data_IF_131347343014
#
_entry.id   IF_131347343014
#
_cell.length_a   1.000
_cell.length_b   1.000
_cell.length_c   1.000
_cell.angle_alpha   90.00
_cell.angle_beta   90.00
_cell.angle_gamma   90.00
#
_symmetry.space_group_name_H-M   'P 1'
#
loop_
_entity.id
_entity.type
_entity.pdbx_description
1 polymer ?
#
# COMPACT_ATOMS: atom_id res chain seq x y z
N UNK A 1 -34.08 0.86 -11.20
CA UNK A 1 -32.90 1.48 -11.64
C UNK A 1 -31.82 0.80 -11.27
N UNK A 2 -31.16 -0.14 -11.28
CA UNK A 2 -30.20 -0.02 -10.17
C UNK A 2 -29.16 -0.31 -11.04
N UNK A 3 -28.15 1.16 -11.16
CA UNK A 3 -26.87 1.03 -11.92
C UNK A 3 -26.01 0.23 -11.75
N UNK A 4 -25.74 -0.15 -12.85
CA UNK A 4 -24.27 -1.08 -13.15
C UNK A 4 -23.10 -0.53 -12.48
N UNK A 5 -22.65 -0.32 -10.95
CA UNK A 5 -21.75 0.48 -10.88
C UNK A 5 -20.20 -0.63 -11.91
N UNK A 6 -19.79 0.67 -12.73
CA UNK A 6 -18.32 0.44 -13.51
C UNK A 6 -17.35 0.27 -12.66
N UNK A 7 -17.10 -1.00 -13.10
CA UNK A 7 -15.87 -1.63 -12.70
C UNK A 7 -14.61 -0.80 -12.64
N UNK A 8 -14.29 0.45 -11.98
CA UNK A 8 -13.29 1.04 -12.32
C UNK A 8 -12.32 0.42 -11.19
N UNK A 9 -11.39 0.12 -12.12
CA UNK A 9 -9.73 -1.03 -11.60
C UNK A 9 -9.07 0.05 -10.93
N UNK A 10 -8.57 -0.24 -10.05
CA UNK A 10 -7.61 1.06 -9.51
C UNK A 10 -6.37 0.72 -10.38
N UNK A 11 -4.96 1.73 -10.44
CA UNK A 11 -4.03 1.44 -10.89
C UNK A 11 -3.42 3.03 -10.60
N UNK A 12 -1.83 2.74 -10.95
CA UNK A 12 -0.70 3.56 -10.87
C UNK A 12 0.37 3.82 -11.95
N UNK A 13 0.67 4.95 -12.21
CA UNK A 13 1.36 4.91 -13.33
C UNK A 13 2.45 6.70 -12.65
N UNK A 14 3.54 5.86 -12.75
CA UNK A 14 4.87 7.16 -12.52
C UNK A 14 5.33 7.41 -14.40
N UNK A 15 5.76 8.79 -13.87
CA UNK A 15 6.32 9.52 -14.92
C UNK A 15 6.95 10.73 -14.67
N UNK A 16 8.01 11.06 -15.81
CA UNK A 16 8.95 11.56 -15.56
C UNK A 16 9.08 13.05 -14.30
N UNK A 17 9.83 13.51 -13.62
CA UNK A 17 10.10 14.76 -12.67
C UNK A 17 9.68 14.23 -11.92
N UNK A 18 9.44 13.31 -11.27
CA UNK A 18 8.29 13.15 -9.99
C UNK A 18 6.79 13.05 -9.92
N UNK A 19 6.86 12.88 -11.52
CA UNK A 19 4.99 12.84 -11.86
C UNK A 19 4.05 11.46 -11.55
N UNK A 20 3.05 11.82 -11.09
CA UNK A 20 2.16 10.05 -11.21
C UNK A 20 0.94 10.75 -11.21
N UNK A 21 0.01 9.79 -11.88
CA UNK A 21 -0.94 9.79 -12.08
C UNK A 21 -1.55 8.10 -11.10
N UNK A 22 -2.74 8.42 -10.27
CA UNK A 22 -3.19 7.36 -9.59
C UNK A 22 -4.79 7.10 -9.51
N UNK A 23 -5.43 6.14 -9.23
CA UNK A 23 -6.58 6.17 -9.08
C UNK A 23 -6.87 4.79 -8.24
N UNK A 24 -7.40 4.82 -6.99
CA UNK A 24 -7.65 3.90 -6.02
C UNK A 24 -9.06 4.46 -5.48
N UNK A 25 -9.96 3.48 -4.79
CA UNK A 25 -11.11 4.01 -3.93
C UNK A 25 -11.16 5.06 -3.18
N UNK A 26 -10.17 5.89 -3.07
CA UNK A 26 -10.25 7.18 -2.21
C UNK A 26 -10.29 8.04 -3.77
N UNK A 27 -10.13 7.97 -4.78
CA UNK A 27 -10.55 8.87 -6.24
C UNK A 27 -9.29 8.90 -6.65
N UNK A 28 -8.87 9.60 -7.46
CA UNK A 28 -7.78 10.41 -8.60
C UNK A 28 -7.03 11.30 -7.72
N UNK A 29 -5.63 10.83 -7.88
CA UNK A 29 -4.38 11.48 -7.73
C UNK A 29 -3.46 11.62 -8.35
N UNK A 30 -2.93 13.26 -8.57
CA UNK A 30 -1.85 13.10 -9.35
C UNK A 30 -0.84 14.56 -9.24
N UNK A 31 0.17 14.16 -9.61
CA UNK A 31 1.40 15.17 -9.37
C UNK A 31 2.65 15.46 -10.49
N UNK A 32 2.10 16.51 -10.83
CA UNK A 32 3.37 17.36 -11.69
C UNK A 32 3.05 16.46 -13.18
N UNK A 33 1.87 16.03 -13.86
CA UNK A 33 1.03 16.10 -14.81
C UNK A 33 1.91 17.04 -15.93
N UNK A 34 2.35 16.08 -17.17
CA UNK A 34 2.32 16.86 -18.34
C UNK A 34 1.11 17.66 -18.71
N UNK A 35 1.35 19.17 -19.10
CA UNK A 35 0.58 20.38 -18.99
C UNK A 35 -1.43 19.55 -20.33
N UNK A 36 -0.73 18.81 -21.20
CA UNK A 36 -1.82 18.84 -22.63
C UNK A 36 -3.15 17.65 -21.24
N UNK A 37 -2.13 16.76 -20.69
CA UNK A 37 -3.12 15.45 -19.72
C UNK A 37 -3.82 16.57 -18.29
N UNK A 38 -2.94 17.89 -18.12
CA UNK A 38 -3.70 18.38 -16.65
C UNK A 38 -4.74 19.33 -17.33
N UNK A 39 -4.50 19.71 -18.45
CA UNK A 39 -5.74 20.80 -18.45
C UNK A 39 -6.84 19.79 -19.18
N UNK A 40 -6.70 18.58 -19.90
CA UNK A 40 -7.98 17.70 -19.99
C UNK A 40 -8.25 17.11 -18.85
N UNK A 41 -7.86 17.13 -17.93
CA UNK A 41 -8.27 16.60 -16.89
C UNK A 41 -9.09 17.34 -15.69
N UNK A 42 -8.64 18.83 -15.87
CA UNK A 42 -8.88 20.07 -15.50
C UNK A 42 -10.47 20.62 -16.44
N UNK A 43 -10.85 20.42 -17.24
CA UNK A 43 -11.16 21.00 -18.23
C UNK A 43 -12.81 20.48 -18.16
N UNK A 44 -12.82 19.40 -17.07
CA UNK A 44 -14.19 18.63 -17.28
C UNK A 44 -14.79 18.06 -18.21
N UNK A 45 -14.35 18.01 -19.40
CA UNK A 45 -13.88 16.88 -20.38
C UNK A 45 -14.20 15.38 -19.90
N UNK A 46 -13.46 15.10 -19.19
CA UNK A 46 -13.20 13.87 -18.14
C UNK A 46 -14.54 13.38 -17.39
N UNK A 47 -15.38 12.59 -17.43
CA UNK A 47 -16.12 12.13 -16.16
C UNK A 47 -15.70 11.46 -15.26
N UNK A 48 -15.18 10.27 -15.70
CA UNK A 48 -14.64 9.30 -15.53
C UNK A 48 -12.99 8.95 -16.19
N UNK A 49 -12.43 8.44 -15.22
CA UNK A 49 -10.60 7.91 -15.83
C UNK A 49 -10.61 6.61 -15.60
N UNK A 50 -10.74 5.32 -16.50
CA UNK A 50 -10.90 3.89 -16.71
C UNK A 50 -9.20 3.55 -16.32
N UNK A 51 -8.21 4.19 -16.86
CA UNK A 51 -6.92 3.80 -16.53
C UNK A 51 -5.75 4.87 -17.38
N UNK A 52 -4.89 5.07 -16.83
CA UNK A 52 -4.01 6.05 -17.51
C UNK A 52 -2.57 5.43 -17.20
N UNK A 53 -1.83 5.37 -18.73
CA UNK A 53 -0.33 5.60 -18.44
C UNK A 53 0.93 6.25 -18.97
N UNK A 54 1.84 6.63 -18.01
CA UNK A 54 2.66 7.87 -18.51
C UNK A 54 4.32 6.79 -18.89
N UNK A 55 4.38 7.95 -19.89
CA UNK A 55 5.84 6.99 -20.36
C UNK A 55 7.03 7.37 -19.62
N UNK A 56 8.12 7.36 -20.46
CA UNK A 56 9.60 7.80 -19.86
C UNK A 56 10.14 9.26 -20.29
N UNK A 57 9.26 10.13 -21.02
CA UNK A 57 9.21 11.42 -21.28
C UNK A 57 8.52 12.48 -21.47
N UNK A 58 8.07 13.38 -20.79
CA UNK A 58 7.35 14.42 -21.42
C UNK A 58 6.18 14.45 -22.01
N UNK A 59 5.06 14.81 -22.14
CA UNK A 59 3.89 14.33 -23.11
C UNK A 59 3.96 13.36 -23.82
N UNK A 60 4.94 12.11 -23.70
CA UNK A 60 4.19 10.58 -23.71
C UNK A 60 3.54 10.20 -22.45
N UNK A 61 1.88 10.06 -22.43
CA UNK A 61 1.18 9.86 -22.20
C UNK A 61 -0.16 8.57 -22.32
N UNK A 62 -0.99 8.20 -22.30
CA UNK A 62 -2.80 7.86 -22.56
C UNK A 62 -3.76 7.89 -21.72
N UNK A 63 -4.21 7.80 -21.83
CA UNK A 63 -5.64 8.03 -21.34
C UNK A 63 -6.75 7.45 -21.58
N UNK A 64 -7.42 6.42 -21.09
CA UNK A 64 -8.92 5.53 -21.04
C UNK A 64 -9.39 6.10 -19.96
N UNK A 65 -10.56 7.31 -20.81
CA UNK A 65 -11.86 7.87 -19.62
C UNK A 65 -13.20 7.75 -20.78
N UNK A 66 -13.96 8.14 -19.86
CA UNK A 66 -16.02 8.13 -20.14
C UNK A 66 -15.75 10.24 -20.28
N UNK A 67 -16.02 10.22 -20.94
CA UNK A 67 -16.51 11.80 -21.40
C UNK A 67 -18.16 12.18 -20.43
N UNK A 68 -18.55 13.30 -19.80
CA UNK A 68 -19.68 13.63 -19.43
C UNK A 68 -20.97 13.38 -20.09
N UNK A 69 -21.00 12.96 -21.69
CA UNK A 69 -21.67 11.94 -22.24
C UNK A 69 -21.56 10.33 -22.16
N UNK A 70 -21.01 10.21 -21.59
CA UNK A 70 -21.10 8.73 -21.06
C UNK A 70 -20.34 8.28 -22.27
N UNK A 71 -19.66 8.67 -23.06
CA UNK A 71 -19.01 7.75 -24.34
C UNK A 71 -17.61 7.67 -23.67
N UNK A 72 -16.76 6.35 -23.86
CA UNK A 72 -15.31 5.56 -23.45
C UNK A 72 -14.43 6.43 -25.03
N UNK A 73 -13.67 6.75 -24.42
CA UNK A 73 -12.46 7.88 -25.56
C UNK A 73 -11.54 7.31 -24.92
N UNK A 74 -10.28 7.07 -25.53
CA UNK A 74 -8.81 7.22 -25.61
C UNK A 74 -8.13 8.33 -26.21
N UNK A 75 -7.21 8.96 -25.61
CA UNK A 75 -6.92 10.46 -25.74
C UNK A 75 -5.11 9.65 -25.00
N UNK A 76 -4.00 10.17 -25.85
CA UNK A 76 -2.45 10.39 -25.86
C UNK A 76 -1.69 11.51 -26.46
N UNK A 77 -1.18 11.88 -25.91
CA UNK A 77 -0.02 12.75 -25.49
C UNK A 77 0.79 12.83 -26.60
N UNK A 78 1.33 13.93 -27.54
CA UNK A 78 2.06 14.10 -28.56
C UNK A 78 3.53 12.98 -28.57
N UNK A 79 4.20 12.70 -27.85
CA UNK A 79 4.81 11.63 -27.16
C UNK A 79 4.98 10.42 -27.41
N UNK A 80 3.79 9.83 -27.69
CA UNK A 80 4.03 8.44 -27.76
C UNK A 80 4.75 7.73 -28.74
N UNK A 81 5.10 6.68 -29.00
CA UNK A 81 6.04 6.22 -30.05
C UNK A 81 4.78 6.16 -31.30
N UNK A 82 5.75 6.32 -32.32
CA UNK A 82 5.00 6.62 -33.37
C UNK A 82 4.10 5.20 -33.84
N UNK A 83 4.81 4.03 -33.84
CA UNK A 83 3.70 2.96 -34.23
C UNK A 83 2.82 2.72 -33.05
N UNK A 84 2.69 3.52 -32.04
CA UNK A 84 1.43 3.15 -31.07
C UNK A 84 0.38 4.36 -31.49
N UNK A 85 0.81 5.08 -32.17
CA UNK A 85 -0.09 6.22 -32.39
C UNK A 85 -1.22 5.61 -33.59
N UNK A 86 -0.43 4.89 -34.69
CA UNK A 86 -0.60 4.19 -35.42
C UNK A 86 -1.82 3.45 -34.99
N UNK A 87 -1.48 2.30 -34.10
CA UNK A 87 -2.41 1.49 -33.56
C UNK A 87 -3.68 1.93 -33.32
N UNK A 88 -3.30 2.91 -32.24
CA UNK A 88 -4.64 3.39 -31.59
C UNK A 88 -5.17 4.12 -32.04
N UNK A 89 -4.69 4.93 -33.43
CA UNK A 89 -6.02 5.86 -34.24
C UNK A 89 -6.93 4.79 -35.22
N UNK A 90 -6.23 3.36 -35.35
CA UNK A 90 -7.07 2.66 -36.21
C UNK A 90 -7.49 1.11 -35.09
N UNK A 91 -7.76 1.52 -34.05
CA UNK A 91 -7.95 0.78 -33.07
C UNK A 91 -9.54 1.33 -32.24
N UNK A 92 -10.38 0.04 -31.93
CA UNK A 92 -11.67 0.54 -31.23
C UNK A 92 -11.74 0.95 -29.95
N UNK A 93 -12.57 2.09 -28.94
CA UNK A 93 -12.11 2.46 -28.05
C UNK A 93 -13.15 1.32 -26.67
N UNK A 94 -12.08 0.63 -26.11
CA UNK A 94 -12.64 -0.11 -25.13
C UNK A 94 -11.63 0.01 -24.05
N UNK A 95 -12.79 -0.01 -22.69
CA UNK A 95 -12.03 0.32 -21.61
C UNK A 95 -11.46 -0.92 -20.87
N UNK A 96 -11.28 -2.06 -21.91
CA UNK A 96 -10.35 -3.19 -21.37
C UNK A 96 -9.50 -3.27 -22.72
N UNK A 97 -9.04 -2.03 -22.85
CA UNK A 97 -8.02 -2.07 -23.84
C UNK A 97 -6.71 -1.55 -22.67
N UNK A 98 -5.56 -2.11 -22.86
CA UNK A 98 -4.30 -1.70 -21.44
C UNK A 98 -2.92 -1.25 -22.82
N UNK A 99 -3.08 -0.76 -22.36
CA UNK A 99 -1.27 0.29 -22.60
C UNK A 99 -0.60 0.01 -21.67
N UNK A 100 0.91 0.17 -22.03
CA UNK A 100 2.15 0.29 -20.56
C UNK A 100 3.18 0.79 -21.88
N UNK A 101 4.07 2.16 -21.58
CA UNK A 101 4.76 2.73 -22.28
C UNK A 101 6.32 2.69 -21.55
N UNK A 102 7.42 2.61 -21.41
CA UNK A 102 8.42 2.40 -21.35
C UNK A 102 9.67 3.36 -21.52
N UNK A 103 10.62 2.89 -21.25
CA UNK A 103 12.27 3.91 -21.42
C UNK A 103 12.49 3.43 -23.29
N UNK A 104 12.74 4.17 -23.78
CA UNK A 104 13.65 3.93 -25.39
C UNK A 104 12.44 3.51 -26.48
N UNK A 105 10.84 4.50 -26.00
CA UNK A 105 10.13 4.39 -27.13
C UNK A 105 9.45 3.11 -27.10
N UNK A 106 9.71 2.23 -25.94
CA UNK A 106 9.08 0.58 -25.70
C UNK A 106 7.30 1.23 -25.36
N UNK A 107 6.79 -0.04 -25.77
CA UNK A 107 5.14 0.11 -25.70
C UNK A 107 4.62 -1.45 -25.61
N UNK A 108 3.86 -1.89 -24.67
CA UNK A 108 2.55 -3.04 -25.12
C UNK A 108 1.94 -2.54 -25.50
N UNK A 109 0.80 -2.92 -25.91
CA UNK A 109 -0.61 -2.40 -25.94
C UNK A 109 -1.71 -4.15 -26.14
N UNK A 110 -2.64 -3.93 -25.46
CA UNK A 110 -3.31 -5.54 -25.63
C UNK A 110 -4.24 -5.53 -25.33
N UNK A 111 -5.37 -6.27 -25.45
CA UNK A 111 -7.06 -6.39 -25.44
C UNK A 111 -7.34 -7.94 -25.57
N UNK A 112 -8.22 -8.51 -25.36
CA UNK A 112 -8.44 -9.94 -25.81
C UNK A 112 -8.40 -10.17 -27.14
N UNK A 113 -8.55 -9.24 -27.98
CA UNK A 113 -8.32 -9.33 -29.59
C UNK A 113 -7.61 -8.77 -30.52
N UNK A 114 -6.62 -7.79 -29.57
CA UNK A 114 -5.51 -7.51 -30.15
C UNK A 114 -4.21 -7.25 -29.08
N UNK A 115 -2.93 -8.04 -29.40
CA UNK A 115 -1.33 -7.35 -28.89
C UNK A 115 -0.08 -7.08 -29.67
N UNK A 116 0.26 -6.18 -29.59
CA UNK A 116 1.18 -5.70 -29.97
C UNK A 116 2.01 -4.66 -29.17
N UNK A 117 3.55 -5.04 -29.21
CA UNK A 117 4.38 -4.53 -28.54
C UNK A 117 5.54 -3.80 -29.47
N UNK A 118 6.41 -3.02 -29.29
CA UNK A 118 7.97 -2.04 -29.48
C UNK A 118 8.65 -2.33 -29.15
N UNK A 119 10.19 -2.18 -29.57
CA UNK A 119 10.86 -1.96 -28.33
C UNK A 119 11.70 -2.64 -26.93
N UNK A 120 10.63 -3.73 -26.80
CA UNK A 120 10.59 -4.05 -25.64
C UNK A 120 12.15 -4.57 -24.67
N UNK A 121 12.85 -4.76 -23.33
CA UNK A 121 13.56 -5.70 -22.91
C UNK A 121 13.37 -6.47 -23.78
N UNK A 122 14.88 -7.13 -24.15
CA UNK A 122 14.75 -8.46 -25.00
C UNK A 122 14.45 -9.74 -23.80
N UNK A 123 14.62 -9.48 -22.80
CA UNK A 123 14.44 -10.52 -21.93
C UNK A 123 12.74 -10.70 -21.55
N UNK A 124 11.90 -9.67 -21.73
CA UNK A 124 10.85 -9.49 -21.67
C UNK A 124 9.98 -9.58 -23.11
N UNK A 125 10.62 -9.64 -23.86
CA UNK A 125 9.54 -9.77 -25.29
C UNK A 125 10.31 -11.36 -25.27
N UNK A 126 11.35 -12.20 -24.80
CA UNK A 126 11.24 -13.47 -24.95
C UNK A 126 10.15 -14.30 -23.84
N UNK A 127 10.32 -13.62 -23.11
CA UNK A 127 9.05 -14.13 -21.94
C UNK A 127 8.15 -13.92 -22.75
N UNK A 128 7.16 -12.85 -23.28
CA UNK A 128 6.18 -12.32 -23.51
C UNK A 128 5.58 -13.48 -24.99
N UNK A 129 6.73 -13.88 -25.56
CA UNK A 129 7.24 -14.89 -26.84
C UNK A 129 6.68 -15.85 -26.30
N UNK A 130 7.40 -16.71 -25.25
CA UNK A 130 7.37 -18.34 -24.62
C UNK A 130 5.69 -18.42 -24.20
N UNK A 131 5.42 -16.64 -24.37
CA UNK A 131 3.43 -17.06 -23.62
C UNK A 131 2.74 -17.31 -24.87
N UNK A 132 3.17 -17.04 -26.33
CA UNK A 132 2.23 -17.14 -27.42
C UNK A 132 2.55 -18.55 -27.82
N UNK A 133 1.85 -19.40 -28.75
CA UNK A 133 1.43 -20.02 -29.72
C UNK A 133 1.16 -19.84 -30.94
N UNK A 134 1.05 -20.67 -32.42
CA UNK A 134 0.66 -19.92 -33.64
C UNK A 134 -0.55 -20.05 -33.16
N UNK A 135 -1.49 -20.47 -32.40
CA UNK A 135 -2.91 -20.68 -32.18
C UNK A 135 -3.10 -19.27 -31.04
N UNK A 136 -2.57 -18.93 -30.82
CA UNK A 136 -2.96 -17.66 -29.34
C UNK A 136 -2.58 -18.15 -27.99
N UNK A 137 -2.92 -17.31 -27.26
CA UNK A 137 -2.31 -17.63 -25.84
C UNK A 137 -2.23 -19.20 -25.35
N UNK A 138 -0.52 -19.47 -24.49
CA UNK A 138 0.03 -20.70 -24.32
C UNK A 138 -0.56 -20.50 -22.76
N UNK A 139 -0.18 -19.68 -22.13
CA UNK A 139 -0.46 -19.24 -20.70
C UNK A 139 -1.17 -18.07 -19.96
N UNK A 140 -2.44 -17.76 -21.43
CA UNK A 140 -3.43 -16.58 -21.22
C UNK A 140 -2.56 -15.36 -21.54
N UNK A 141 -3.25 -14.43 -21.76
CA UNK A 141 -2.59 -12.90 -21.83
C UNK A 141 -2.20 -12.56 -20.32
N UNK A 142 -1.42 -11.01 -21.17
CA UNK A 142 -0.91 -10.38 -19.99
C UNK A 142 -1.61 -10.31 -19.10
N UNK A 143 -1.74 -10.18 -17.87
CA UNK A 143 -2.38 -9.66 -16.75
C UNK A 143 -1.77 -8.38 -15.83
N UNK A 144 -0.27 -8.12 -15.72
CA UNK A 144 0.28 -7.25 -15.40
C UNK A 144 1.44 -7.11 -15.87
N UNK A 145 1.76 -6.32 -16.79
CA UNK A 145 3.06 -5.45 -17.27
C UNK A 145 3.43 -4.77 -16.38
N UNK A 146 4.47 -4.44 -16.30
CA UNK A 146 5.75 -3.04 -16.11
C UNK A 146 7.20 -2.96 -16.33
N UNK A 147 8.16 -2.56 -17.14
CA UNK A 147 9.34 -2.51 -16.30
C UNK A 147 9.76 -1.01 -16.97
N UNK A 148 10.68 -1.12 -16.01
CA UNK A 148 11.92 0.03 -15.73
C UNK A 148 12.87 0.00 -16.76
N UNK A 149 14.03 1.44 -16.36
CA UNK A 149 15.24 1.34 -17.12
C UNK A 149 16.42 0.31 -16.55
N UNK A 150 17.22 0.00 -17.61
CA UNK A 150 17.86 -1.41 -17.28
C UNK A 150 17.90 -2.44 -17.77
N UNK A 151 16.61 -2.87 -18.48
CA UNK A 151 15.83 -3.89 -18.61
C UNK A 151 15.20 -4.84 -17.45
N UNK A 152 14.93 -4.07 -16.46
CA UNK A 152 14.04 -4.49 -15.69
C UNK A 152 12.31 -4.29 -15.62
N UNK A 153 12.03 -5.32 -14.81
CA UNK A 153 10.47 -5.67 -15.49
C UNK A 153 10.09 -6.51 -14.37
N UNK A 154 8.38 -6.40 -14.37
CA UNK A 154 7.81 -7.54 -13.64
C UNK A 154 6.45 -7.97 -14.70
N UNK A 155 6.41 -8.95 -15.24
CA UNK A 155 5.76 -10.04 -16.08
C UNK A 155 4.54 -11.29 -15.42
N UNK A 156 2.93 -10.81 -15.30
CA UNK A 156 2.49 -11.62 -14.99
C UNK A 156 1.38 -12.06 -16.04
N UNK A 157 0.83 -13.63 -16.63
CA UNK A 157 -0.17 -13.63 -17.13
C UNK A 157 -1.25 -14.15 -16.07
N UNK A 158 -2.42 -14.37 -17.36
CA UNK A 158 -4.06 -14.51 -16.71
C UNK A 158 -3.64 -15.87 -16.46
N UNK A 159 -3.08 -16.83 -16.27
CA UNK A 159 -2.87 -18.10 -15.87
C UNK A 159 -1.95 -18.51 -14.63
N UNK A 160 -1.13 -17.34 -14.26
CA UNK A 160 -0.18 -17.08 -13.24
C UNK A 160 1.45 -17.39 -13.53
N UNK A 161 1.64 -17.67 -14.62
CA UNK A 161 2.91 -17.53 -15.54
C UNK A 161 3.32 -16.35 -15.32
N UNK A 162 5.20 -15.93 -14.58
CA UNK A 162 5.54 -14.94 -13.82
C UNK A 162 6.83 -15.03 -14.42
N UNK A 163 7.26 -14.06 -14.90
CA UNK A 163 8.80 -13.41 -15.37
C UNK A 163 9.08 -12.48 -14.68
N UNK A 164 10.36 -11.98 -14.31
CA UNK A 164 10.72 -11.00 -13.62
C UNK A 164 12.64 -10.88 -13.92
N UNK A 165 12.66 -9.54 -14.05
CA UNK A 165 14.73 -9.28 -14.24
C UNK A 165 14.30 -7.89 -13.42
N UNK A 166 15.58 -8.15 -12.68
CA UNK A 166 16.53 -6.58 -11.69
C UNK A 166 17.13 -6.13 -12.56
N UNK A 167 17.13 -5.62 -14.12
CA UNK A 167 17.94 -4.93 -15.05
C UNK A 167 19.73 -5.21 -14.24
N UNK A 168 20.63 -4.23 -14.90
CA UNK A 168 21.92 -4.43 -14.55
C UNK A 168 22.13 -4.67 -13.17
N UNK A 169 23.56 -4.33 -12.79
CA UNK A 169 24.42 -4.64 -11.55
C UNK A 169 23.88 -3.49 -10.86
N UNK A 170 23.05 -3.79 -10.05
CA UNK A 170 22.53 -2.99 -8.42
C UNK A 170 21.24 -1.92 -8.95
N UNK A 171 20.94 -1.52 -9.81
CA UNK A 171 19.87 -0.87 -10.01
C UNK A 171 18.64 -0.83 -9.30
N UNK A 172 18.27 -1.89 -9.44
CA UNK A 172 16.90 -2.41 -8.84
C UNK A 172 17.15 -3.35 -7.66
N UNK A 173 17.91 -2.75 -6.69
CA UNK A 173 18.37 -3.95 -5.40
C UNK A 173 16.91 -3.89 -4.16
N UNK A 174 15.97 -2.54 -4.34
CA UNK A 174 15.06 -2.69 -3.08
C UNK A 174 13.80 -3.69 -3.97
N UNK A 175 13.85 -3.49 -5.31
CA UNK A 175 12.49 -4.23 -6.08
C UNK A 175 13.17 -5.63 -5.56
N UNK A 176 14.67 -5.68 -5.96
CA UNK A 176 14.76 -7.63 -6.04
C UNK A 176 14.95 -8.17 -4.53
N UNK A 177 15.04 -7.11 -3.83
CA UNK A 177 15.05 -7.57 -1.95
C UNK A 177 13.58 -8.00 -2.28
N UNK A 178 12.52 -7.45 -2.40
CA UNK A 178 11.07 -7.38 -2.21
C UNK A 178 10.33 -8.63 -3.22
N UNK A 179 11.19 -8.96 -3.87
CA UNK A 179 11.11 -10.21 -4.64
C UNK A 179 11.32 -11.49 -4.17
N UNK A 180 12.67 -11.26 -3.49
CA UNK A 180 13.06 -12.80 -2.95
C UNK A 180 12.78 -12.63 -1.11
N UNK A 181 12.04 -11.66 -0.77
CA UNK A 181 11.22 -11.49 0.76
C UNK A 181 9.75 -12.43 0.47
N UNK A 182 9.76 -11.86 -0.52
CA UNK A 182 7.97 -12.44 -0.81
C UNK A 182 8.14 -14.09 -1.52
N UNK A 183 9.18 -14.39 -2.64
CA UNK A 183 9.65 -15.93 -2.89
C UNK A 183 9.76 -16.67 -1.44
N UNK A 184 10.50 -16.43 -0.20
CA UNK A 184 10.74 -17.10 0.38
C UNK A 184 9.69 -16.43 2.04
N UNK A 185 8.67 -16.25 1.70
CA UNK A 185 7.46 -16.51 2.20
C UNK A 185 6.73 -17.50 2.19
N UNK A 186 6.91 -18.08 3.60
CA UNK A 186 6.07 -19.69 3.37
C UNK A 186 4.15 -19.20 2.79
N UNK A 187 4.45 -20.30 1.39
CA UNK A 187 2.79 -20.10 1.31
C UNK A 187 3.15 -19.22 -0.29
N UNK A 188 3.49 -18.09 0.23
CA UNK A 188 3.21 -16.79 -1.08
C UNK A 188 2.95 -17.52 -2.68
N UNK A 189 1.88 -16.92 -2.92
CA UNK A 189 1.88 -17.55 -4.19
C UNK A 189 1.67 -16.27 -5.29
N UNK A 190 2.36 -16.10 -6.50
CA UNK A 190 2.08 -14.85 -7.43
C UNK A 190 0.67 -14.52 -7.53
N UNK A 191 -0.11 -15.36 -7.56
CA UNK A 191 -1.63 -15.12 -7.92
C UNK A 191 -2.23 -14.31 -6.81
N UNK A 192 -1.48 -14.20 -5.53
CA UNK A 192 -1.66 -13.78 -4.59
C UNK A 192 -1.44 -11.97 -5.03
N UNK A 193 -0.70 -11.72 -5.60
CA UNK A 193 -0.51 -9.76 -6.17
C UNK A 193 -1.50 -9.64 -7.42
N UNK A 194 -1.89 -8.51 -6.73
CA UNK A 194 -3.14 -7.40 -7.20
C UNK A 194 -2.72 -6.86 -8.27
N UNK A 195 -1.18 -6.26 -7.54
CA UNK A 195 -1.16 -4.54 -8.95
C UNK A 195 0.85 -4.37 -8.54
N UNK A 196 1.28 -4.15 -9.51
CA UNK A 196 3.08 -3.79 -9.48
C UNK A 196 2.94 -2.85 -10.57
N UNK A 197 3.57 -1.86 -10.51
CA UNK A 197 4.19 -0.85 -11.08
C UNK A 197 5.58 -0.14 -11.15
N UNK A 198 6.26 -0.23 -11.99
CA UNK A 198 7.99 -0.39 -11.89
C UNK A 198 7.80 1.29 -13.06
N UNK A 199 8.66 2.01 -11.84
CA UNK A 199 8.75 3.48 -12.98
C UNK A 199 9.66 3.90 -13.76
N UNK A 200 9.32 3.94 -15.45
CA UNK A 200 9.66 3.81 -16.58
C UNK A 200 11.01 5.44 -16.69
N UNK A 201 11.61 5.45 -15.45
CA UNK A 201 12.43 6.53 -15.44
C UNK A 201 13.63 6.68 -14.68
N UNK A 202 12.71 6.48 -13.63
CA UNK A 202 13.73 5.88 -12.24
C UNK A 202 13.74 4.69 -11.52
N UNK A 203 15.35 4.20 -11.45
CA UNK A 203 15.55 2.37 -10.99
C UNK A 203 15.11 2.70 -9.94
N UNK A 204 14.47 1.49 -9.27
CA UNK A 204 14.37 1.12 -8.24
C UNK A 204 13.20 1.65 -7.30
N UNK A 205 12.92 2.83 -8.40
CA UNK A 205 11.16 3.22 -7.83
C UNK A 205 9.70 2.26 -8.61
N UNK A 206 9.33 1.57 -7.76
CA UNK A 206 8.03 1.11 -7.59
C UNK A 206 7.15 1.11 -6.61
N UNK A 207 5.48 -0.05 -7.15
CA UNK A 207 4.85 -0.25 -6.16
C UNK A 207 4.25 -1.53 -6.09
N UNK A 208 4.08 -2.49 -5.32
CA UNK A 208 3.33 -3.37 -5.85
C UNK A 208 2.42 -3.98 -4.57
N UNK A 209 1.42 -4.16 -4.44
CA UNK A 209 -0.31 -4.48 -4.09
C UNK A 209 -0.33 -6.05 -3.87
N UNK A 210 -0.26 -6.91 -2.53
CA UNK A 210 -1.29 -7.95 -3.18
C UNK A 210 -2.64 -8.07 -1.92
N UNK A 211 -3.03 -8.72 -2.89
CA UNK A 211 -4.79 -9.16 -2.44
C UNK A 211 -5.29 -8.87 -0.83
N UNK A 212 -3.84 -9.27 0.04
CA UNK A 212 -4.70 -9.48 1.66
C UNK A 212 -4.43 -7.88 1.81
N UNK A 213 -4.03 -7.15 1.33
CA UNK A 213 -3.48 -5.54 1.53
C UNK A 213 -2.23 -5.19 1.80
N UNK A 214 -1.49 -6.24 1.77
CA UNK A 214 -0.03 -5.99 1.79
C UNK A 214 0.33 -5.15 0.64
N UNK A 215 1.71 -4.09 1.33
CA UNK A 215 1.86 -3.97 -0.06
C UNK A 215 3.64 -3.38 0.14
N UNK A 216 4.36 -3.26 -1.05
CA UNK A 216 5.65 -2.63 -0.80
C UNK A 216 6.21 -1.83 -2.18
N UNK A 217 6.72 -1.08 -1.93
CA UNK A 217 7.59 0.01 -2.91
C UNK A 217 8.35 0.30 -2.55
N UNK A 218 9.12 1.59 -3.55
CA UNK A 218 9.94 2.22 -3.41
C UNK A 218 9.98 3.97 -4.24
N UNK A 219 10.21 4.81 -3.72
CA UNK A 219 9.72 6.11 -3.51
C UNK A 219 10.67 7.09 -3.37
N UNK A 220 10.89 8.65 -3.92
CA UNK A 220 11.45 9.88 -2.95
C UNK A 220 10.26 9.63 -2.26
N UNK A 221 10.87 10.49 -1.09
CA UNK A 221 10.64 11.19 0.17
C UNK A 221 9.73 12.27 -0.39
N UNK A 222 9.05 12.63 -1.35
CA UNK A 222 8.49 13.70 -1.76
C UNK A 222 6.67 12.89 -2.20
N UNK A 223 6.67 11.91 -2.50
CA UNK A 223 5.33 11.25 -3.00
C UNK A 223 4.92 9.89 -1.94
N UNK A 224 6.13 9.34 -1.17
CA UNK A 224 5.16 8.77 0.05
C UNK A 224 4.42 8.63 0.55
N UNK A 225 3.62 9.67 0.69
CA UNK A 225 2.46 9.64 1.27
C UNK A 225 1.33 9.40 -0.36
N UNK A 226 1.54 9.59 -1.20
CA UNK A 226 0.61 9.28 -2.68
C UNK A 226 0.72 7.27 -2.46
N UNK A 227 1.92 7.04 -2.29
CA UNK A 227 2.02 5.67 -2.68
C UNK A 227 1.59 4.88 -1.51
N UNK A 228 1.68 5.36 -0.23
CA UNK A 228 0.93 4.92 0.62
C UNK A 228 -0.57 5.27 0.71
N UNK A 229 -0.78 6.10 0.05
CA UNK A 229 -2.48 6.88 0.13
C UNK A 229 -3.33 5.87 -0.89
N UNK A 230 -2.42 5.96 -2.00
CA UNK A 230 -2.78 4.48 -2.84
C UNK A 230 -3.25 2.85 -2.71
N UNK A 231 -2.19 2.68 -2.01
CA UNK A 231 -2.18 1.22 -1.13
C UNK A 231 -2.91 1.01 -0.06
N UNK A 232 -3.02 1.87 0.55
CA UNK A 232 -4.07 1.39 1.38
C UNK A 232 -5.65 1.77 0.72
N UNK A 233 -5.98 2.61 0.20
CA UNK A 233 -7.40 2.72 -0.80
C UNK A 233 -7.08 1.55 -1.97
N UNK A 234 -6.04 1.07 -2.15
CA UNK A 234 -6.46 0.19 -3.52
C UNK A 234 -7.21 -0.79 -3.79
N UNK A 235 -7.92 -1.55 -2.90
CA UNK A 235 -9.06 -2.06 -2.35
C UNK A 235 -9.83 -1.19 -2.15
N UNK A 236 -11.31 -1.15 -2.37
CA UNK A 236 -12.51 -0.55 -1.67
C UNK A 236 -12.46 -1.07 -0.75
N UNK A 237 -12.59 -0.86 0.45
CA UNK A 237 -13.52 -1.08 1.62
C UNK A 237 -14.74 -1.01 0.91
N UNK A 238 -15.27 -2.37 1.16
CA UNK A 238 -16.31 -2.44 0.94
C UNK A 238 -17.00 -2.22 2.23
N UNK A 239 -17.27 -1.11 2.00
CA UNK A 239 -18.01 -0.45 3.26
C UNK A 239 -19.15 -1.44 3.59
N UNK A 240 -19.02 -2.20 4.46
CA UNK A 240 -19.87 -3.24 5.24
C UNK A 240 -21.23 -2.19 5.46
N UNK A 241 -21.91 -2.40 4.14
CA UNK A 241 -23.23 -1.57 4.85
C UNK A 241 -23.61 -2.42 5.90
N UNK A 242 -23.45 -1.37 6.64
CA UNK A 242 -23.70 -1.66 8.49
C UNK A 242 -25.68 -1.78 8.20
N UNK A 243 -26.06 -3.15 8.42
CA UNK A 243 -27.52 -3.57 8.01
C UNK A 243 -27.92 -2.37 9.05
N UNK A 244 -28.72 -1.64 8.38
CA UNK A 244 -29.75 -0.70 9.21
C UNK A 244 -30.84 -1.60 9.65
N UNK A 245 -30.76 -1.78 11.35
CA UNK A 245 -32.03 -2.91 11.24
C UNK A 245 -33.21 -2.23 10.83
N UNK A 246 -33.70 -3.08 9.96
CA UNK A 246 -35.30 -2.93 9.28
C UNK A 246 -36.33 -2.61 10.91
N UNK A 247 -37.37 -1.80 10.99
CA UNK A 247 -37.95 -2.03 12.04
C UNK A 247 -39.12 -2.69 11.50
N UNK A 248 -38.74 -4.47 12.54
CA UNK A 248 -39.37 -5.27 12.63
C UNK A 248 -41.03 -5.16 13.01
N UNK A 249 -42.20 -4.90 12.82
CA UNK A 249 -43.20 -4.88 13.05
C UNK A 249 -43.73 -6.11 14.05
N UNK A 250 -44.25 -5.52 15.12
CA UNK A 250 -44.39 -6.29 16.32
C UNK A 250 -45.07 -7.18 15.89
N UNK A 251 -45.01 -9.18 15.98
CA UNK A 251 -46.34 -10.05 16.58
C UNK A 251 -45.55 -10.21 17.49
N UNK A 252 -46.76 -10.93 19.15
CA UNK A 252 -45.96 -11.25 20.10
C UNK A 252 -46.66 -12.63 19.86
N UNK A 253 -45.27 -13.92 20.06
CA UNK A 253 -46.10 -14.86 20.54
C UNK A 253 -44.48 -15.76 21.19
N UNK A 254 -44.51 -16.06 22.55
CA UNK A 254 -43.76 -16.39 23.17
C UNK A 254 -42.78 -17.87 23.24
N UNK A 255 -41.36 -17.65 23.57
CA UNK A 255 -40.84 -18.77 24.38
C UNK A 255 -39.62 -18.61 24.42
N UNK A 256 -39.26 -18.46 25.90
CA UNK A 256 -37.84 -17.93 26.48
C UNK A 256 -37.16 -19.20 26.36
N UNK A 257 -35.28 -19.15 26.02
CA UNK A 257 -34.71 -20.12 26.31
C UNK A 257 -33.81 -18.96 27.48
N UNK A 258 -33.75 -19.68 28.49
CA UNK A 258 -32.39 -18.96 29.43
C UNK A 258 -31.18 -18.59 29.03
N UNK A 259 -31.00 -17.72 28.47
CA UNK A 259 -29.68 -16.89 28.12
C UNK A 259 -29.16 -15.89 29.24
N UNK A 260 -27.95 -16.29 29.61
CA UNK A 260 -27.13 -14.61 30.60
C UNK A 260 -26.93 -13.70 29.61
N UNK A 261 -27.45 -12.33 30.27
CA UNK A 261 -26.85 -10.89 29.38
C UNK A 261 -25.07 -10.54 30.11
N UNK A 262 -24.19 -11.01 29.68
CA UNK A 262 -23.16 -10.09 30.13
C UNK A 262 -22.53 -9.67 28.89
N UNK A 263 -22.65 -9.72 27.51
CA UNK A 263 -22.38 -8.91 26.59
C UNK A 263 -21.78 -7.30 26.44
N UNK A 264 -22.50 -6.93 27.32
CA UNK A 264 -22.98 -5.21 27.15
C UNK A 264 -21.72 -4.53 27.76
N UNK A 265 -20.88 -5.01 28.83
CA UNK A 265 -19.85 -4.23 29.31
C UNK A 265 -18.51 -4.14 28.93
N UNK A 266 -18.06 -5.66 28.14
CA UNK A 266 -16.99 -6.07 27.48
C UNK A 266 -16.75 -5.31 26.10
N UNK A 267 -17.55 -5.55 25.33
CA UNK A 267 -17.77 -4.28 23.79
C UNK A 267 -17.27 -2.97 24.14
N UNK A 268 -18.18 -2.39 25.68
CA UNK A 268 -17.46 -1.13 25.96
C UNK A 268 -16.23 -0.78 26.32
N UNK A 269 -15.54 -1.97 27.11
CA UNK A 269 -13.89 -1.86 27.29
C UNK A 269 -13.20 -1.26 26.23
N UNK A 270 -13.13 -2.27 25.41
CA UNK A 270 -13.15 -2.81 23.69
C UNK A 270 -12.67 -1.63 22.68
N UNK A 271 -14.14 -0.63 22.63
CA UNK A 271 -13.65 0.36 22.07
C UNK A 271 -12.88 1.64 22.56
N UNK A 272 -13.01 1.66 23.88
CA UNK A 272 -11.93 2.71 24.86
C UNK A 272 -10.54 2.33 24.55
N UNK A 273 -10.51 1.05 24.85
CA UNK A 273 -8.91 0.57 24.25
C UNK A 273 -8.55 0.75 22.58
N UNK A 274 -9.72 0.68 22.05
CA UNK A 274 -9.08 0.87 20.36
C UNK A 274 -9.23 2.48 20.50
N UNK A 275 -9.93 3.35 20.80
CA UNK A 275 -9.42 4.23 21.08
C UNK A 275 -8.35 5.32 21.34
N UNK A 276 -7.96 4.64 22.71
CA UNK A 276 -6.55 4.87 22.90
C UNK A 276 -5.12 4.25 22.15
N UNK A 277 -5.45 3.07 21.83
CA UNK A 277 -4.61 2.55 20.94
C UNK A 277 -4.54 3.98 19.66
N UNK A 278 -5.81 4.20 18.76
CA UNK A 278 -5.69 4.85 17.75
C UNK A 278 -5.25 6.38 18.02
N UNK A 279 -5.24 6.99 19.37
CA UNK A 279 -4.63 7.97 19.33
C UNK A 279 -3.57 7.73 19.59
N UNK A 280 -2.68 6.71 20.55
CA UNK A 280 -1.16 6.60 20.70
C UNK A 280 -0.47 6.17 19.40
N UNK A 281 -1.01 5.20 18.50
CA UNK A 281 -0.43 5.35 16.81
C UNK A 281 -0.18 6.16 16.12
N UNK A 282 -1.63 7.52 16.30
CA UNK A 282 -1.33 8.28 15.56
C UNK A 282 -0.16 9.49 16.23
N UNK A 283 -0.23 9.71 17.74
CA UNK A 283 0.58 10.56 17.96
C UNK A 283 2.37 9.80 17.90
N UNK A 284 2.63 8.23 17.95
CA UNK A 284 3.74 7.99 17.67
C UNK A 284 3.75 8.23 15.77
N UNK A 285 2.75 7.56 15.12
CA UNK A 285 3.18 8.00 13.50
C UNK A 285 3.51 9.54 13.28
N UNK A 286 3.23 10.33 13.90
CA UNK A 286 3.37 11.87 13.77
C UNK A 286 5.53 11.94 13.96
N UNK A 287 5.31 11.69 15.29
CA UNK A 287 6.61 11.40 15.48
C UNK A 287 7.55 11.36 14.80
N UNK A 288 7.25 9.59 14.42
CA UNK A 288 8.24 9.16 13.58
C UNK A 288 8.38 9.90 12.55
N UNK A 289 7.09 10.42 11.66
CA UNK A 289 7.46 11.13 10.11
C UNK A 289 8.10 12.77 10.58
N UNK A 290 8.17 12.77 11.59
CA UNK A 290 8.95 14.47 12.11
C UNK A 290 10.21 13.71 11.92
N UNK A 291 10.87 12.56 12.22
CA UNK A 291 12.12 12.74 13.06
C UNK A 291 12.61 12.00 11.29
N UNK A 292 11.95 11.52 10.45
CA UNK A 292 12.35 11.31 9.24
C UNK A 292 12.51 12.04 8.34
N UNK A 293 11.61 13.38 8.33
CA UNK A 293 12.04 14.57 7.57
C UNK A 293 13.32 15.07 8.31
N UNK A 294 13.33 15.60 9.27
CA UNK A 294 14.84 15.66 9.96
C UNK A 294 15.75 15.02 9.60
N UNK A 295 15.46 13.73 9.41
CA UNK A 295 17.21 13.17 8.82
C UNK A 295 17.31 13.11 7.64
N UNK A 296 16.58 13.56 6.41
CA UNK A 296 16.46 13.33 5.02
C UNK A 296 17.38 14.98 4.54
N UNK A 297 17.35 15.85 5.65
CA UNK A 297 18.26 17.43 5.27
C UNK A 297 19.31 16.87 4.92
N UNK A 298 20.20 16.88 4.02
CA UNK A 298 21.32 16.65 3.10
C UNK A 298 22.39 15.35 2.69
N UNK A 299 20.89 14.22 2.09
CA UNK A 299 20.71 13.06 1.43
C UNK A 299 20.65 13.44 0.17
N UNK A 300 21.00 12.69 -0.91
CA UNK A 300 20.84 12.41 -2.20
C UNK A 300 19.45 12.05 -1.94
N UNK A 301 18.59 12.21 -3.22
CA UNK A 301 17.25 11.68 -3.35
C UNK A 301 17.27 9.97 -3.52
N UNK A 302 18.24 9.21 -2.89
CA UNK A 302 17.58 7.84 -3.20
C UNK A 302 16.31 7.23 -2.42
N UNK A 303 15.75 6.71 -3.60
CA UNK A 303 14.69 5.88 -3.53
C UNK A 303 14.94 5.21 -2.00
N UNK A 304 13.80 5.04 -1.31
CA UNK A 304 13.73 4.37 0.36
C UNK A 304 12.59 3.28 -0.09
N UNK A 305 12.75 1.77 0.49
CA UNK A 305 11.49 0.86 0.28
C UNK A 305 10.83 1.34 1.90
N UNK A 306 9.51 1.32 1.59
CA UNK A 306 8.40 1.21 1.97
C UNK A 306 7.53 0.30 1.70
N UNK A 307 7.79 -0.47 3.14
CA UNK A 307 6.91 -1.57 2.99
C UNK A 307 5.94 -1.30 4.24
N UNK A 308 4.43 -1.40 4.27
CA UNK A 308 3.55 -1.52 4.88
C UNK A 308 2.55 -2.31 4.80
N UNK A 309 2.67 -3.98 5.61
CA UNK A 309 1.60 -4.88 5.88
C UNK A 309 0.28 -4.74 6.28
N UNK A 310 -1.09 -4.46 5.75
CA UNK A 310 -2.07 -4.47 6.12
C UNK A 310 -2.70 -3.41 7.51
N UNK A 311 -2.79 -2.86 7.31
CA UNK A 311 -3.42 -1.33 8.29
C UNK A 311 -4.92 -1.94 8.43
N UNK A 312 -5.68 -2.36 8.58
CA UNK A 312 -6.96 -2.59 9.28
C UNK A 312 -7.16 -1.20 9.99
N UNK A 313 -7.88 -0.15 9.28
CA UNK A 313 -8.20 0.77 10.15
C UNK A 313 -10.02 0.62 9.80
N UNK A 314 -10.35 0.80 11.65
CA UNK A 314 -11.92 1.52 12.32
C UNK A 314 -11.28 2.62 12.23
N UNK A 315 -12.02 3.53 11.95
CA UNK A 315 -13.07 4.64 12.05
C UNK A 315 -14.14 5.54 11.17
N UNK A 316 -14.95 5.99 11.84
CA UNK A 316 -16.20 6.52 10.57
C UNK A 316 -15.14 7.72 10.56
N UNK A 317 -16.15 8.38 8.93
CA UNK A 317 -16.30 9.54 8.38
C UNK A 317 -17.48 10.18 9.03
N UNK A 318 -17.82 11.18 10.07
CA UNK A 318 -18.83 11.82 10.55
C UNK A 318 -18.08 13.24 11.01
N UNK A 319 -17.80 14.29 10.56
CA UNK A 319 -17.11 15.17 10.91
C UNK A 319 -17.17 16.02 9.54
N UNK A 320 -18.11 16.78 9.95
CA UNK A 320 -17.87 18.07 9.05
C UNK A 320 -16.17 18.67 8.85
N UNK A 321 -15.58 19.39 7.75
CA UNK A 321 -14.51 20.29 7.98
C UNK A 321 -14.60 21.56 8.92
N UNK A 322 -13.64 21.65 9.88
CA UNK A 322 -13.48 22.73 10.61
C UNK A 322 -12.50 23.08 9.38
N UNK A 323 -13.18 24.99 10.23
CA UNK A 323 -12.41 26.27 8.67
C UNK A 323 -10.72 25.83 9.31
N UNK A 324 -9.89 26.16 8.17
CA UNK A 324 -8.41 26.32 8.11
C UNK A 324 -7.75 27.08 9.04
N UNK A 325 -7.46 26.63 9.63
CA UNK A 325 -6.50 27.32 11.29
C UNK A 325 -5.07 26.62 10.75
N UNK A 326 -4.16 27.74 10.41
CA UNK A 326 -2.65 27.48 9.93
C UNK A 326 -2.42 26.72 11.23
N UNK A 327 -2.04 25.54 10.28
CA UNK A 327 -1.30 24.17 11.50
C UNK A 327 0.14 25.01 11.85
N UNK A 328 0.40 25.18 12.98
CA UNK A 328 1.71 25.54 13.39
C UNK A 328 2.56 24.90 12.74
N UNK A 329 3.67 25.77 12.47
CA UNK A 329 4.85 25.36 11.96
C UNK A 329 5.43 24.34 12.51
N UNK A 330 5.59 23.12 12.56
CA UNK A 330 6.19 21.86 13.34
C UNK A 330 7.33 21.77 12.37
N UNK A 331 8.44 22.60 12.84
CA UNK A 331 9.91 22.21 12.29
C UNK A 331 10.15 21.22 12.38
N UNK A 332 10.40 20.01 11.76
CA UNK A 332 10.83 18.55 11.73
C UNK A 332 12.14 18.72 12.84
N UNK A 333 12.13 17.84 13.84
CA UNK A 333 12.21 17.29 15.13
C UNK A 333 12.82 16.08 15.05
N UNK A 334 14.28 15.68 15.62
CA UNK A 334 14.19 14.39 15.63
C UNK A 334 14.04 14.02 17.53
N UNK A 335 13.94 12.57 17.87
CA UNK A 335 12.98 12.38 18.83
C UNK A 335 13.87 12.54 19.66
N UNK A 336 13.86 13.26 20.87
CA UNK A 336 14.09 13.46 21.82
C UNK A 336 13.94 13.20 22.77
N UNK A 337 12.68 12.06 22.73
CA UNK A 337 11.92 11.05 23.98
C UNK A 337 11.57 9.78 23.27
N UNK A 338 10.96 8.82 24.20
CA UNK A 338 10.38 7.58 24.03
C UNK A 338 9.05 7.69 23.69
N UNK A 339 7.85 7.37 22.66
CA UNK A 339 7.03 6.84 22.42
C UNK A 339 6.16 6.12 23.41
N UNK A 340 6.15 6.45 24.82
CA UNK A 340 5.49 5.46 25.95
C UNK A 340 4.27 5.13 25.92
N UNK A 341 3.80 4.07 26.16
CA UNK A 341 2.44 3.50 26.14
C UNK A 341 1.96 4.21 26.81
N UNK A 342 0.33 4.63 26.94
CA UNK A 342 -0.16 5.30 27.84
C UNK A 342 -0.65 4.43 29.07
N UNK A 343 -0.59 5.07 30.42
CA UNK A 343 -0.11 5.18 31.47
C UNK A 343 -1.68 3.54 32.03
N UNK A 344 -2.87 4.21 31.17
CA UNK A 344 -3.83 3.65 31.42
C UNK A 344 -3.64 2.04 30.66
N UNK A 345 -2.95 1.67 29.73
CA UNK A 345 -3.16 0.11 29.60
C UNK A 345 -1.54 -0.44 30.01
N UNK A 346 -0.79 0.31 30.63
CA UNK A 346 0.19 -0.66 31.34
C UNK A 346 0.04 -0.83 32.94
N UNK A 347 -1.14 -1.37 33.50
CA UNK A 347 -1.75 -1.95 34.32
C UNK A 347 -1.08 -3.53 34.84
N UNK A 348 -0.86 -4.06 34.02
CA UNK A 348 -0.34 -5.76 34.54
C UNK A 348 0.06 -5.77 35.78
N UNK A 349 -0.15 -6.27 36.88
CA UNK A 349 0.15 -6.12 37.83
C UNK A 349 1.02 -7.75 38.37
N UNK A 350 1.03 -8.30 37.58
CA UNK A 350 2.19 -9.45 37.93
C UNK A 350 3.27 -9.46 38.43
N UNK A 351 4.00 -9.45 39.47
CA UNK A 351 4.86 -9.54 40.25
C UNK A 351 6.57 -8.92 39.19
N UNK A 352 6.59 -10.10 38.29
CA UNK A 352 7.55 -10.17 37.50
C UNK A 352 7.59 -9.28 36.58
N UNK A 353 5.88 -8.73 36.20
CA UNK A 353 5.82 -7.11 35.11
C UNK A 353 6.15 -6.15 35.74
N UNK A 354 5.60 -5.98 37.14
CA UNK A 354 6.23 -4.90 38.11
C UNK A 354 7.51 -4.44 38.25
N UNK A 355 8.30 -5.88 38.84
CA UNK A 355 9.99 -5.63 38.42
C UNK A 355 10.38 -4.62 36.90
N UNK A 356 9.69 -5.47 36.36
CA UNK A 356 10.75 -4.53 34.77
C UNK A 356 9.91 -3.21 34.59
N UNK A 357 8.65 -2.93 34.89
CA UNK A 357 8.23 -1.43 34.84
C UNK A 357 8.93 -0.25 35.72
N UNK A 358 9.65 -1.16 36.84
CA UNK A 358 10.14 0.07 37.47
C UNK A 358 11.51 0.39 36.92
N UNK A 359 11.92 -0.60 36.26
CA UNK A 359 13.63 0.21 36.08
C UNK A 359 13.44 1.64 35.40
N UNK A 360 14.37 2.40 36.26
CA UNK A 360 14.14 3.90 35.80
C UNK A 360 14.32 4.46 34.24
N UNK A 361 15.19 3.47 33.38
CA UNK A 361 15.95 2.82 32.20
C UNK A 361 15.15 2.47 30.80
N UNK A 362 13.51 1.93 31.49
CA UNK A 362 12.84 0.82 30.67
C UNK A 362 11.65 2.31 29.99
N UNK A 363 11.38 1.10 28.87
CA UNK A 363 9.73 1.38 28.43
C UNK A 363 8.94 1.67 29.22
N UNK A 364 8.63 1.44 30.52
CA UNK A 364 7.63 0.74 31.62
C UNK A 364 5.98 0.34 31.08
N UNK A 365 6.51 -1.26 30.38
CA UNK A 365 5.59 -1.95 29.82
C UNK A 365 5.99 -3.20 30.09
N UNK A 366 5.28 -3.90 29.83
CA UNK A 366 5.41 -5.25 30.11
C UNK A 366 4.96 -6.07 28.76
N UNK A 367 5.38 -7.22 28.67
CA UNK A 367 5.00 -7.78 27.13
C UNK A 367 3.04 -8.27 27.35
N UNK A 368 2.68 -8.15 28.57
CA UNK A 368 1.13 -8.41 28.59
C UNK A 368 0.33 -6.79 28.42
N UNK A 369 1.29 -5.53 28.72
CA UNK A 369 0.51 -4.24 28.25
C UNK A 369 0.37 -4.02 26.60
N UNK A 370 1.99 -4.50 26.63
CA UNK A 370 2.19 -4.69 24.93
C UNK A 370 0.79 -4.85 24.51
N UNK A 371 0.64 -6.44 24.99
CA UNK A 371 -0.04 -7.28 24.05
C UNK A 371 -1.33 -6.95 24.02
N UNK A 372 -1.64 -6.17 25.14
CA UNK A 372 -3.18 -5.87 25.55
C UNK A 372 -3.72 -4.51 24.78
N UNK A 373 -2.50 -3.37 24.25
CA UNK A 373 -2.71 -2.50 23.66
C UNK A 373 -2.94 -3.06 22.13
N UNK A 374 -2.07 -3.83 21.47
CA UNK A 374 -1.67 -4.03 20.40
C UNK A 374 -2.89 -4.48 19.97
N UNK A 375 -3.59 -5.94 20.41
CA UNK A 375 -4.78 -6.08 20.26
C UNK A 375 -6.22 -5.54 20.01
N UNK A 376 -6.17 -4.55 20.64
CA UNK A 376 -6.72 -3.08 20.51
C UNK A 376 -6.82 -2.69 19.14
N UNK A 377 -5.50 -2.63 18.66
CA UNK A 377 -5.67 -2.52 16.75
C UNK A 377 -6.76 -3.26 15.87
N UNK A 378 -7.11 -4.45 16.72
CA UNK A 378 -7.95 -5.27 15.93
C UNK A 378 -7.52 -6.00 14.44
N UNK A 379 -5.68 -5.52 14.42
CA UNK A 379 -5.10 -6.15 13.31
C UNK A 379 -3.83 -7.35 13.74
N UNK A 380 -4.23 -7.55 14.87
CA UNK A 380 -3.15 -8.49 15.92
C UNK A 380 -2.75 -9.88 15.13
N UNK A 381 -2.18 -10.12 14.46
CA UNK A 381 -1.45 -11.01 13.90
C UNK A 381 -0.02 -11.16 13.73
N UNK A 382 1.17 -12.25 13.00
CA UNK A 382 1.72 -12.43 13.30
C UNK A 382 2.80 -11.78 12.15
N UNK A 383 2.15 -11.83 10.93
CA UNK A 383 2.60 -10.63 10.35
C UNK A 383 2.53 -9.21 10.17
N UNK A 384 1.67 -9.11 11.40
CA UNK A 384 1.20 -7.58 11.90
C UNK A 384 2.55 -6.99 12.88
N UNK A 385 2.56 -8.06 13.21
CA UNK A 385 3.70 -8.34 14.42
C UNK A 385 5.17 -8.02 14.00
N UNK A 386 5.10 -8.64 13.31
CA UNK A 386 6.48 -8.50 13.01
C UNK A 386 7.01 -7.27 11.79
N UNK A 387 5.86 -6.49 11.19
CA UNK A 387 5.80 -4.93 11.12
C UNK A 387 6.14 -4.03 11.57
N UNK A 388 5.22 -3.97 13.02
CA UNK A 388 5.73 -3.21 13.81
C UNK A 388 6.92 -3.24 15.01
N UNK A 389 7.47 -4.48 14.74
CA UNK A 389 8.34 -4.42 15.20
C UNK A 389 10.21 -4.21 14.58
N UNK A 390 9.73 -3.48 13.02
CA UNK A 390 10.61 -3.12 12.01
C UNK A 390 10.74 -1.71 12.49
N UNK A 391 9.35 -1.10 12.57
CA UNK A 391 9.89 0.32 13.09
C UNK A 391 10.49 0.61 14.95
N UNK A 392 10.63 -0.62 15.41
CA UNK A 392 11.35 -0.57 16.78
C UNK A 392 13.06 -0.87 16.67
N UNK A 393 13.31 -1.35 15.55
CA UNK A 393 14.77 -1.90 15.21
C UNK A 393 15.64 -0.86 15.85
N UNK A 394 16.52 -1.36 16.58
CA UNK A 394 17.38 -0.11 17.69
C UNK A 394 18.16 0.86 16.53
N UNK A 395 18.69 -0.08 15.27
CA UNK A 395 19.41 0.93 14.66
C UNK A 395 19.05 1.81 14.37
N UNK A 396 17.74 1.71 13.29
CA UNK A 396 16.89 2.61 12.38
C UNK A 396 16.20 3.33 13.53
N UNK A 397 15.79 3.22 14.71
CA UNK A 397 15.24 3.99 15.62
C UNK A 397 16.50 5.29 15.97
N UNK A 398 17.46 4.76 15.94
CA UNK A 398 18.62 5.27 16.60
C UNK A 398 18.86 6.44 15.48
N UNK A 399 19.14 6.36 14.19
CA UNK A 399 18.98 7.05 13.27
C UNK A 399 18.02 8.54 13.40
N UNK A 400 16.72 8.15 13.58
CA UNK A 400 16.31 9.11 14.24
C UNK A 400 16.12 9.94 15.16
N UNK A 401 16.75 9.69 15.99
CA UNK A 401 16.73 10.27 17.38
C UNK A 401 18.31 11.20 17.38
N UNK A 402 17.98 12.64 18.17
CA UNK A 402 18.87 13.54 18.33
C UNK A 402 20.26 12.54 19.18
N UNK A 403 21.61 13.48 18.88
CA UNK A 403 22.82 12.67 19.09
C UNK A 403 22.94 12.88 20.44
N UNK A 404 22.59 13.31 21.41
CA UNK A 404 22.73 13.03 23.03
C UNK A 404 21.52 12.31 23.69
N UNK A 405 21.01 11.78 22.71
CA UNK A 405 19.27 11.03 23.13
C UNK A 405 19.24 9.53 22.06
N UNK A 406 20.42 9.28 21.19
CA UNK A 406 20.51 8.28 20.01
C UNK A 406 20.76 6.90 21.47
N UNK A 407 21.72 7.17 22.18
CA UNK A 407 21.77 5.52 22.87
C UNK A 407 21.30 5.17 24.08
N UNK A 408 20.11 6.09 24.03
CA UNK A 408 18.65 5.91 25.41
C UNK A 408 18.19 5.22 24.82
N UNK A 409 17.97 6.07 23.34
CA UNK A 409 16.56 5.33 22.48
C UNK A 409 16.75 4.50 21.74
N UNK A 410 17.59 3.80 21.24
CA UNK A 410 18.08 2.59 20.62
C UNK A 410 18.05 1.52 21.67
N UNK A 411 18.62 1.82 23.19
CA UNK A 411 18.13 0.94 24.34
C UNK A 411 16.51 0.58 24.61
N UNK A 412 15.49 1.89 24.55
CA UNK A 412 14.42 1.79 24.90
C UNK A 412 13.33 1.16 23.61
N UNK A 413 14.22 1.64 22.24
CA UNK A 413 13.86 0.87 20.88
C UNK A 413 14.00 -1.03 21.26
N UNK A 414 15.00 -1.27 21.43
CA UNK A 414 15.68 -2.45 21.65
C UNK A 414 14.75 -3.27 22.72
N UNK A 415 14.06 -2.73 23.81
CA UNK A 415 12.92 -3.43 24.94
C UNK A 415 11.76 -3.25 24.00
N UNK A 416 11.36 -2.56 23.38
CA UNK A 416 10.32 -3.10 22.63
C UNK A 416 10.37 -3.54 21.49
N UNK A 417 11.05 -3.93 20.28
CA UNK A 417 11.42 -4.87 19.56
C UNK A 417 11.92 -6.81 20.05
N UNK A 418 12.26 -6.54 21.57
CA UNK A 418 12.71 -7.58 22.31
C UNK A 418 11.24 -8.34 22.52
N UNK A 419 10.10 -7.27 22.87
CA UNK A 419 8.99 -7.96 23.48
C UNK A 419 7.96 -8.30 22.25
N UNK A 420 7.97 -7.03 21.27
CA UNK A 420 7.43 -7.66 19.82
C UNK A 420 8.15 -9.27 19.13
N UNK A 421 8.99 -9.79 19.28
CA UNK A 421 9.48 -10.66 19.16
C UNK A 421 9.32 -11.76 20.26
N UNK A 422 8.63 -11.71 21.20
CA UNK A 422 8.29 -12.63 22.27
C UNK A 422 6.93 -13.04 21.72
N UNK A 423 5.94 -11.92 21.50
CA UNK A 423 4.24 -11.66 21.10
C UNK A 423 4.45 -12.50 19.55
N UNK A 424 5.62 -12.15 18.73
CA UNK A 424 5.29 -13.17 17.61
C UNK A 424 5.21 -14.90 17.95
N UNK A 425 6.67 -15.18 18.58
CA UNK A 425 6.87 -16.61 19.11
C UNK A 425 4.98 -17.09 19.52
N UNK A 426 4.65 -15.91 20.46
CA UNK A 426 3.27 -16.46 21.11
C UNK A 426 2.11 -16.86 20.05
N UNK A 427 2.45 -16.06 18.98
CA UNK A 427 1.07 -16.38 18.38
C UNK A 427 1.63 -17.48 17.14
N UNK A 428 2.75 -17.32 16.91
CA UNK A 428 3.52 -18.80 15.91
C UNK A 428 2.76 -20.20 16.40
N UNK A 429 3.33 -20.38 18.33
CA UNK A 429 3.01 -21.60 19.20
C UNK A 429 0.95 -21.52 18.81
N UNK A 430 0.81 -20.33 19.62
CA UNK A 430 -1.05 -20.59 19.25
C UNK A 430 -1.64 -21.24 17.97
N UNK A 431 -0.82 -20.76 16.96
CA UNK A 431 -1.46 -20.93 14.90
C UNK A 431 -1.11 -23.01 15.33
N UNK A 432 0.09 -23.48 15.53
CA UNK A 432 0.19 -24.69 15.80
C UNK A 432 -0.16 -25.65 16.09
N UNK A 433 -0.69 -25.35 17.87
CA UNK A 433 -1.66 -25.87 18.51
C UNK A 433 -3.07 -26.17 17.82
N UNK A 434 -3.50 -24.77 17.23
CA UNK A 434 -4.90 -24.82 16.99
C UNK A 434 -5.06 -25.77 15.50
N UNK A 435 -3.86 -26.51 14.95
CA UNK A 435 -4.08 -26.92 13.86
C UNK A 435 -3.85 -28.27 13.98
N UNK A 436 -3.38 -28.76 15.23
CA UNK A 436 -2.95 -30.50 15.80
C UNK A 436 -4.15 -30.71 16.45
N UNK A 437 -5.13 -29.63 16.89
CA UNK A 437 -6.63 -30.21 17.66
C UNK A 437 -7.72 -30.00 16.69
N UNK A 438 -7.57 -29.53 15.72
CA UNK A 438 -8.95 -29.93 14.16
C UNK A 438 -8.57 -30.91 13.54
#
# INVERSE_FOLDING_TARGET
MSGTAGTSSSFFSFGPNDSFIARSFAGLQYRKLPPSLRDLLVGRTVAEVHWAALGSVPESWILSSKDSSGRSSIRWGSAIPSRLETILTKTWHSPHLRAVLGPGDSFIVWHPELIRWANLPPNLEDALQSWLTPSGWRVGPPRIISWGPEGAFFAMSEYGEVSCQFGGDKAWEIYKETVDEWKAEKGFKWSSLAFIALDPTSADQFIAVRKDGTWAGSIDDINEDALEAFALNFFGKAKSQKHRPSPSTSQPNGQMPNGSPSTSAEAKQDAALQALYEKWATETSVMFAAAAAATAVGRPKTPRKLQVRSRSSSTDPSSTPPPLSRRSSCTPKLFTMFPYLPGSVTTCSLTTCKMLKSEENSIHACQHDVEKLLRASGLYSYEWLRQERLQWHPDRFGRLCAEEWRETGKRLAGEMFKLMSVLMEDVSHKNENGRRGS
#
